data_IF_336372351725
#
_entry.id   IF_336372351725
#
_cell.length_a   1.000
_cell.length_b   1.000
_cell.length_c   1.000
_cell.angle_alpha   90.00
_cell.angle_beta   90.00
_cell.angle_gamma   90.00
#
_symmetry.space_group_name_H-M   'P 1'
#
loop_
_entity.id
_entity.type
_entity.pdbx_description
1 polymer ?
#
# COMPACT_ATOMS: atom_id res chain seq x y z
N UNK A 1 -36.32 -37.19 5.22
CA UNK A 1 -35.51 -36.11 4.61
C UNK A 1 -34.74 -35.45 5.99
N UNK A 2 -33.60 -35.83 5.92
CA UNK A 2 -32.41 -35.11 6.32
C UNK A 2 -31.95 -33.66 6.25
N UNK A 3 -32.65 -32.45 7.43
CA UNK A 3 -32.39 -30.87 7.52
C UNK A 3 -31.31 -31.33 8.72
N UNK A 4 -30.36 -31.89 8.49
CA UNK A 4 -29.42 -31.48 9.45
C UNK A 4 -28.06 -30.73 8.48
N UNK A 5 -27.66 -31.21 7.27
CA UNK A 5 -26.40 -31.27 6.28
C UNK A 5 -25.88 -29.50 6.07
N UNK A 6 -27.28 -28.67 5.44
CA UNK A 6 -26.87 -27.38 5.17
C UNK A 6 -26.71 -26.48 6.05
N UNK A 7 -26.40 -26.83 7.14
CA UNK A 7 -25.83 -25.59 8.09
C UNK A 7 -24.24 -25.79 8.84
N UNK A 8 -24.11 -27.10 8.04
CA UNK A 8 -22.68 -27.29 8.68
C UNK A 8 -21.54 -26.71 7.98
N UNK A 9 -21.56 -26.09 6.28
CA UNK A 9 -20.60 -25.96 5.15
C UNK A 9 -20.36 -24.00 5.68
N UNK A 10 -21.50 -23.02 6.20
CA UNK A 10 -21.52 -22.00 6.44
C UNK A 10 -20.21 -21.38 7.47
N UNK A 11 -20.41 -22.30 8.13
CA UNK A 11 -18.92 -22.40 9.64
C UNK A 11 -17.81 -22.58 9.53
N UNK A 12 -17.63 -23.20 8.77
CA UNK A 12 -15.93 -23.84 7.99
C UNK A 12 -16.09 -22.30 6.94
N UNK A 13 -16.18 -22.09 6.84
CA UNK A 13 -15.97 -21.00 5.60
C UNK A 13 -14.97 -19.89 6.35
N UNK A 14 -15.41 -19.36 8.01
CA UNK A 14 -15.00 -18.29 8.52
C UNK A 14 -13.93 -19.11 9.08
N UNK A 15 -14.04 -20.30 9.90
CA UNK A 15 -12.99 -21.14 10.51
C UNK A 15 -11.51 -21.36 9.76
N UNK A 16 -11.94 -21.58 8.45
CA UNK A 16 -10.91 -21.50 7.43
C UNK A 16 -9.46 -20.63 7.70
N UNK A 17 -10.41 -19.19 7.43
CA UNK A 17 -9.40 -17.84 7.61
C UNK A 17 -9.05 -17.93 8.61
N UNK A 18 -9.51 -18.30 9.86
CA UNK A 18 -8.82 -18.32 11.08
C UNK A 18 -7.75 -19.18 11.67
N UNK A 19 -8.08 -20.23 11.02
CA UNK A 19 -6.68 -21.45 10.99
C UNK A 19 -5.60 -20.87 10.43
N UNK A 20 -5.82 -20.38 9.34
CA UNK A 20 -4.63 -19.81 8.19
C UNK A 20 -4.03 -18.86 9.12
N UNK A 21 -4.77 -17.78 10.01
CA UNK A 21 -4.35 -16.61 10.12
C UNK A 21 -3.40 -16.94 11.46
N UNK A 22 -3.78 -18.13 12.29
CA UNK A 22 -3.06 -18.36 13.75
C UNK A 22 -1.54 -19.13 13.67
N UNK A 23 -1.27 -19.70 12.54
CA UNK A 23 0.21 -20.43 12.12
C UNK A 23 1.24 -19.39 11.46
N UNK A 24 0.87 -18.26 11.47
CA UNK A 24 2.00 -17.06 10.98
C UNK A 24 3.02 -17.01 11.71
N UNK A 25 4.56 -17.51 11.51
CA UNK A 25 5.61 -18.14 11.79
C UNK A 25 6.23 -16.99 11.59
N UNK A 26 6.32 -16.13 13.55
CA UNK A 26 6.69 -15.25 13.62
C UNK A 26 7.86 -14.41 12.91
N UNK A 27 9.13 -15.32 13.00
CA UNK A 27 10.49 -15.47 12.04
C UNK A 27 10.02 -14.66 10.97
N UNK A 28 9.22 -15.11 9.93
CA UNK A 28 9.07 -14.95 8.67
C UNK A 28 8.55 -13.87 8.57
N UNK A 29 7.78 -13.56 9.51
CA UNK A 29 6.88 -12.10 9.37
C UNK A 29 7.98 -11.12 10.14
N UNK A 30 8.64 -11.39 10.91
CA UNK A 30 9.92 -10.49 11.47
C UNK A 30 10.89 -10.15 9.95
N UNK A 31 11.02 -11.11 9.01
CA UNK A 31 12.17 -11.03 7.63
C UNK A 31 11.29 -10.18 6.60
N UNK A 32 9.93 -10.61 6.63
CA UNK A 32 9.28 -10.25 5.40
C UNK A 32 8.67 -8.74 5.76
N UNK A 33 8.63 -8.49 6.84
CA UNK A 33 8.01 -7.02 7.05
C UNK A 33 8.55 -6.02 6.62
N UNK A 34 7.94 -4.98 5.15
CA UNK A 34 8.32 -4.55 4.57
C UNK A 34 7.91 -2.92 5.62
N UNK A 35 9.29 -2.26 5.83
CA UNK A 35 8.62 -1.07 5.84
C UNK A 35 7.73 -0.27 5.45
N UNK A 36 6.45 0.42 5.80
CA UNK A 36 5.42 1.62 5.05
C UNK A 36 6.26 1.95 3.86
N UNK A 37 5.35 1.88 2.64
CA UNK A 37 6.13 2.91 1.57
C UNK A 37 6.48 4.26 1.94
N UNK A 38 7.69 5.02 2.12
CA UNK A 38 7.71 6.51 2.21
C UNK A 38 7.01 7.02 1.09
N UNK A 39 6.15 8.05 2.35
CA UNK A 39 5.47 9.27 1.29
C UNK A 39 6.38 9.84 0.09
N UNK A 40 6.51 9.57 -0.67
CA UNK A 40 7.29 10.14 -1.97
C UNK A 40 6.49 11.27 -2.31
N UNK A 41 6.94 12.30 -2.02
CA UNK A 41 6.41 13.76 -3.06
C UNK A 41 6.32 14.35 -3.86
N UNK A 42 5.91 14.60 -4.56
CA UNK A 42 6.78 15.63 -5.86
C UNK A 42 7.79 16.67 -5.06
N UNK A 43 7.67 17.19 -4.08
CA UNK A 43 8.94 18.32 -3.57
C UNK A 43 10.22 17.22 -3.38
N UNK A 44 9.82 16.00 -2.73
CA UNK A 44 10.89 14.98 -2.50
C UNK A 44 11.62 14.85 -3.67
N UNK A 45 10.96 14.81 -4.90
CA UNK A 45 11.48 14.31 -6.31
C UNK A 45 12.63 15.88 -6.67
N UNK A 46 11.61 17.05 -6.57
CA UNK A 46 12.17 18.05 -7.03
C UNK A 46 13.45 18.65 -6.61
N UNK A 47 13.35 18.45 -5.05
CA UNK A 47 15.09 18.64 -4.15
C UNK A 47 15.86 17.48 -4.50
N UNK A 48 15.95 16.30 -4.67
CA UNK A 48 16.76 15.50 -5.53
C UNK A 48 16.66 15.63 -6.79
N UNK A 49 16.48 16.53 -7.25
CA UNK A 49 16.99 16.91 -9.03
C UNK A 49 17.38 18.04 -8.35
N UNK A 50 17.82 18.74 -7.45
CA UNK A 50 18.03 20.24 -7.22
C UNK A 50 17.40 21.19 -7.81
N UNK A 51 16.22 21.22 -7.83
CA UNK A 51 15.09 22.41 -8.32
C UNK A 51 14.44 22.72 -6.95
N UNK A 52 15.22 24.12 -6.74
CA UNK A 52 14.39 25.06 -5.52
C UNK A 52 12.98 25.24 -5.81
N UNK A 53 12.20 24.62 -5.35
CA UNK A 53 10.48 24.98 -5.51
C UNK A 53 10.11 26.54 -4.56
N UNK A 54 10.99 26.66 -3.70
CA UNK A 54 10.81 28.14 -2.94
C UNK A 54 10.82 29.34 -3.60
N UNK A 55 12.25 29.12 -4.91
CA UNK A 55 12.55 30.33 -5.70
C UNK A 55 11.10 30.57 -6.58
N UNK A 56 10.46 31.63 -6.84
CA UNK A 56 9.80 31.78 -7.77
C UNK A 56 10.37 31.41 -9.47
N UNK A 57 9.85 30.35 -10.53
CA UNK A 57 10.03 29.63 -11.37
C UNK A 57 10.13 31.51 -12.45
N UNK A 58 11.51 31.69 -13.22
CA UNK A 58 11.76 32.92 -14.01
C UNK A 58 11.65 32.67 -15.20
N UNK A 59 10.24 32.61 -15.68
CA UNK A 59 10.05 32.09 -16.80
C UNK A 59 10.26 33.14 -17.83
N UNK A 60 11.58 33.33 -17.84
CA UNK A 60 12.13 34.08 -19.20
C UNK A 60 12.31 33.73 -20.28
N UNK A 61 10.86 32.93 -21.15
CA UNK A 61 10.58 32.68 -22.67
C UNK A 61 9.80 32.40 -22.63
N UNK A 62 8.36 32.86 -22.37
CA UNK A 62 7.10 32.44 -22.88
C UNK A 62 6.79 33.45 -23.89
N UNK A 63 7.52 33.41 -25.32
CA UNK A 63 7.08 34.16 -26.23
C UNK A 63 6.17 33.64 -26.45
N UNK A 64 4.74 34.19 -26.41
CA UNK A 64 3.39 33.31 -27.20
C UNK A 64 3.53 34.09 -28.43
N UNK A 65 3.48 33.58 -29.64
CA UNK A 65 3.74 34.12 -31.10
C UNK A 65 1.99 34.12 -31.27
N UNK A 66 1.81 35.00 -31.96
CA UNK A 66 0.06 35.17 -32.18
C UNK A 66 -0.32 34.94 -32.70
#
# INVERSE_FOLDING_TARGET
MNRGRAKKQRLEGQQHYDELESGIDRRASERFHRKPYQSYTVEDYLKKMGVDVTKGVDAGGQEHSK
#
